data_IF_025066600083
#
_entry.id   IF_025066600083
#
_cell.length_a   1.000
_cell.length_b   1.000
_cell.length_c   1.000
_cell.angle_alpha   90.00
_cell.angle_beta   90.00
_cell.angle_gamma   90.00
#
_symmetry.space_group_name_H-M   'P 1'
#
loop_
_entity.id
_entity.type
_entity.pdbx_description
1 polymer ?
#
# COMPACT_ATOMS: atom_id res chain seq x y z
N UNK A 1 -3.82 8.85 -7.12
CA UNK A 1 -2.39 8.51 -6.91
C UNK A 1 -1.72 9.75 -7.40
N UNK A 2 -0.15 10.53 -6.69
CA UNK A 2 0.49 11.47 -7.39
C UNK A 2 1.32 11.16 -8.40
N UNK A 3 1.62 11.74 -9.02
CA UNK A 3 2.99 11.43 -10.23
C UNK A 3 4.01 12.65 -10.17
N UNK A 4 5.14 12.31 -10.33
CA UNK A 4 5.98 13.22 -10.19
C UNK A 4 7.40 12.97 -10.78
N UNK A 5 7.74 14.32 -11.79
CA UNK A 5 8.98 13.98 -12.52
C UNK A 5 10.17 13.79 -11.94
N UNK A 6 11.06 12.95 -12.28
CA UNK A 6 12.90 12.76 -11.78
C UNK A 6 13.19 14.44 -10.93
N UNK A 7 12.88 15.64 -11.79
CA UNK A 7 13.27 16.83 -11.74
C UNK A 7 12.17 17.26 -10.44
N UNK A 8 11.14 17.15 -10.30
CA UNK A 8 10.25 17.91 -9.32
C UNK A 8 10.62 16.84 -8.34
N UNK A 9 10.81 15.77 -8.34
CA UNK A 9 11.14 14.80 -7.06
C UNK A 9 12.40 15.13 -6.53
N UNK A 10 13.24 15.43 -7.46
CA UNK A 10 15.06 15.25 -6.80
C UNK A 10 14.92 17.04 -6.48
N UNK A 11 13.81 17.93 -6.60
CA UNK A 11 13.69 19.41 -6.29
C UNK A 11 12.92 19.33 -4.45
N UNK A 12 11.94 18.62 -4.56
CA UNK A 12 11.27 17.93 -4.08
C UNK A 12 10.99 17.14 -2.81
N UNK A 13 11.69 16.42 -2.15
CA UNK A 13 12.02 14.96 -1.98
C UNK A 13 11.74 15.13 -0.48
N UNK A 14 12.07 16.19 -0.10
CA UNK A 14 11.65 16.29 1.55
C UNK A 14 9.67 15.96 1.50
N UNK A 15 9.50 17.47 0.49
CA UNK A 15 7.89 16.99 0.28
C UNK A 15 7.22 16.08 0.32
N UNK A 16 7.72 15.26 -0.85
CA UNK A 16 7.05 14.54 -1.30
C UNK A 16 7.60 13.09 -0.39
N UNK A 17 8.19 13.05 0.25
CA UNK A 17 8.65 12.31 1.52
C UNK A 17 7.42 12.64 2.80
N UNK A 18 7.51 13.36 3.23
CA UNK A 18 6.34 13.79 4.08
C UNK A 18 4.95 13.73 3.63
N UNK A 19 4.90 14.11 2.32
CA UNK A 19 3.06 13.82 1.62
C UNK A 19 2.73 12.36 1.92
N UNK A 20 3.77 11.69 1.21
CA UNK A 20 3.53 9.94 1.41
C UNK A 20 3.44 9.59 2.65
N UNK A 21 4.15 9.90 3.62
CA UNK A 21 4.01 9.42 5.11
C UNK A 21 2.80 9.85 5.48
N UNK A 22 1.87 10.93 5.13
CA UNK A 22 0.93 12.04 5.65
C UNK A 22 -0.18 11.29 5.41
N UNK A 23 -0.29 10.67 3.82
CA UNK A 23 -0.97 10.33 3.28
C UNK A 23 -1.14 8.39 3.23
N UNK A 24 -0.07 7.83 3.08
CA UNK A 24 -0.02 7.08 3.59
C UNK A 24 -0.41 6.36 2.05
N UNK A 25 -0.42 6.83 1.02
CA UNK A 25 -0.44 7.01 0.04
C UNK A 25 1.04 7.08 -0.97
N UNK A 26 0.96 6.01 -2.04
CA UNK A 26 2.41 5.76 -2.63
C UNK A 26 2.36 7.33 -3.73
N UNK A 27 3.74 7.40 -4.22
CA UNK A 27 3.92 8.96 -4.96
C UNK A 27 4.79 8.04 -5.66
N UNK A 28 4.31 8.15 -7.69
CA UNK A 28 4.72 7.37 -8.34
C UNK A 28 5.87 8.25 -9.03
N UNK A 29 7.32 7.98 -9.26
CA UNK A 29 8.32 9.16 -9.74
C UNK A 29 8.80 8.42 -11.34
N UNK A 30 8.61 9.22 -12.16
CA UNK A 30 9.26 9.13 -13.52
C UNK A 30 10.52 9.62 -13.87
N UNK A 31 10.89 9.08 -14.72
CA UNK A 31 12.50 9.52 -14.85
C UNK A 31 12.21 8.87 -16.62
N UNK A 32 12.62 10.29 -17.22
CA UNK A 32 12.59 9.77 -19.05
C UNK A 32 13.33 9.33 -19.32
N UNK A 33 13.05 7.73 -20.11
CA UNK A 33 14.13 7.07 -20.53
C UNK A 33 14.40 5.69 -19.55
N UNK A 34 13.80 5.86 -18.44
CA UNK A 34 14.13 4.88 -17.36
C UNK A 34 12.56 4.21 -16.43
N UNK A 35 12.75 3.46 -16.12
CA UNK A 35 11.70 2.52 -15.30
C UNK A 35 11.18 3.50 -14.17
N UNK A 36 9.77 3.49 -14.26
CA UNK A 36 9.43 4.53 -13.19
C UNK A 36 9.34 3.44 -11.84
N UNK A 37 9.53 4.52 -10.94
CA UNK A 37 9.35 3.87 -9.33
C UNK A 37 8.56 4.04 -8.30
N UNK A 38 8.48 4.32 -7.69
CA UNK A 38 7.41 3.85 -7.06
C UNK A 38 8.38 4.83 -5.50
N UNK A 39 7.68 5.82 -4.29
CA UNK A 39 7.84 6.61 -3.31
C UNK A 39 6.71 5.70 -2.37
N UNK A 40 6.82 4.92 -1.46
CA UNK A 40 6.12 4.21 -0.34
C UNK A 40 6.41 4.46 0.86
N UNK A 41 5.73 4.53 2.20
CA UNK A 41 6.26 4.33 3.36
C UNK A 41 6.75 3.24 3.63
N UNK A 42 7.53 2.46 4.43
CA UNK A 42 8.07 1.37 4.40
C UNK A 42 7.07 0.14 5.21
N UNK A 43 6.26 1.06 5.89
CA UNK A 43 5.11 -0.03 6.70
C UNK A 43 4.19 -0.63 5.90
N UNK A 44 4.11 0.43 4.99
CA UNK A 44 3.04 -0.03 3.94
C UNK A 44 3.45 -1.08 2.81
N UNK A 45 4.54 -0.80 2.40
CA UNK A 45 5.47 -1.43 1.70
C UNK A 45 5.07 -2.87 2.21
N UNK A 46 5.49 -2.81 3.62
CA UNK A 46 5.77 -4.48 4.53
C UNK A 46 4.39 -4.80 4.55
N UNK A 47 3.07 -3.76 4.80
CA UNK A 47 1.70 -4.60 4.89
C UNK A 47 1.36 -5.10 3.61
N UNK A 48 2.06 -4.33 2.33
CA UNK A 48 1.58 -4.87 0.81
C UNK A 48 1.92 -6.71 0.90
N UNK A 49 3.03 -6.76 1.41
CA UNK A 49 4.02 -7.90 1.15
C UNK A 49 3.40 -8.82 2.06
N UNK A 50 3.24 -8.30 2.84
CA UNK A 50 1.96 -9.48 3.87
C UNK A 50 1.34 -9.90 3.04
N UNK A 51 0.07 -8.80 3.00
CA UNK A 51 -1.23 -9.55 1.93
C UNK A 51 -0.89 -10.06 0.96
N UNK A 52 0.42 -9.87 -0.08
CA UNK A 52 0.33 -10.94 -1.05
C UNK A 52 0.68 -11.88 -0.71
N UNK A 53 1.28 -12.48 0.83
CA UNK A 53 1.88 -13.65 0.73
C UNK A 53 0.52 -14.47 1.86
N UNK A 54 -0.51 -13.63 2.31
CA UNK A 54 -1.44 -14.30 2.42
C UNK A 54 -1.97 -14.95 1.45
N UNK A 55 -2.02 -14.05 0.09
CA UNK A 55 -3.32 -14.39 -0.88
C UNK A 55 -2.69 -15.50 -1.26
N UNK A 56 -1.55 -16.14 -1.59
CA UNK A 56 -0.56 -17.55 -1.69
C UNK A 56 -1.36 -18.60 -1.57
N UNK A 57 -1.93 -18.66 0.07
CA UNK A 57 -3.02 -19.79 0.49
C UNK A 57 -4.70 -19.40 0.26
N UNK A 58 -4.89 -20.41 -0.99
CA UNK A 58 -6.39 -20.26 -1.29
C UNK A 58 -7.62 -19.73 -0.10
N UNK A 59 -7.29 -20.30 0.82
CA UNK A 59 -8.35 -20.36 2.27
C UNK A 59 -8.05 -18.92 2.71
N UNK A 60 -6.66 -18.32 2.81
CA UNK A 60 -6.83 -16.92 3.15
C UNK A 60 -7.02 -15.71 2.14
N UNK A 61 -7.06 -16.33 0.69
CA UNK A 61 -7.40 -15.29 -0.16
C UNK A 61 -9.34 -15.51 0.04
N UNK A 62 -9.61 -16.39 -0.09
CA UNK A 62 -11.42 -16.30 0.37
C UNK A 62 -11.49 -15.77 1.55
N UNK A 63 -10.80 -15.63 2.56
CA UNK A 63 -11.02 -15.15 3.63
C UNK A 63 -10.62 -13.00 3.86
N UNK A 64 -10.11 -13.21 2.49
CA UNK A 64 -9.67 -11.99 2.23
C UNK A 64 -10.74 -10.83 1.75
N UNK A 65 -10.92 -11.69 0.54
CA UNK A 65 -12.10 -11.31 -0.26
C UNK A 65 -13.78 -11.14 0.11
N UNK A 66 -13.69 -12.00 0.91
CA UNK A 66 -14.87 -11.96 1.62
C UNK A 66 -15.17 -11.09 2.67
N UNK A 67 -13.99 -10.50 3.13
CA UNK A 67 -14.20 -9.23 4.34
C UNK A 67 -14.42 -8.13 3.63
N UNK A 68 -13.10 -8.07 2.50
CA UNK A 68 -13.27 -6.83 1.28
C UNK A 68 -15.21 -6.99 1.08
N UNK A 69 -15.79 -7.96 0.46
CA UNK A 69 -16.89 -7.89 0.21
C UNK A 69 -17.81 -7.18 1.14
N UNK A 70 -18.38 -7.76 2.43
CA UNK A 70 -18.68 -7.07 3.56
C UNK A 70 -18.27 -5.63 3.69
N UNK A 71 -17.05 -5.59 3.63
CA UNK A 71 -16.82 -3.87 3.84
C UNK A 71 -17.62 -3.08 3.07
N UNK A 72 -17.64 -3.28 1.11
CA UNK A 72 -18.24 -2.44 0.05
C UNK A 72 -19.70 -2.68 0.16
N UNK A 73 -20.20 -3.85 1.24
CA UNK A 73 -21.90 -4.16 1.40
C UNK A 73 -21.93 -3.12 2.76
N UNK A 74 -21.36 -2.66 3.56
CA UNK A 74 -21.44 -1.52 4.21
C UNK A 74 -21.73 -2.52 5.74
N UNK A 75 -20.96 -4.30 5.66
CA UNK A 75 -21.34 -5.02 6.87
C UNK A 75 -20.06 -4.74 7.85
N UNK A 76 -19.30 -3.74 8.04
CA UNK A 76 -17.42 -3.76 7.82
C UNK A 76 -17.43 -4.17 9.13
N UNK A 77 -16.30 -4.92 9.15
CA UNK A 77 -15.66 -5.01 10.10
C UNK A 77 -13.81 -4.23 9.65
N UNK A 78 -13.63 -3.03 9.90
CA UNK A 78 -12.47 -2.72 10.02
C UNK A 78 -11.54 -3.23 10.24
N UNK A 79 -10.33 -3.59 9.08
CA UNK A 79 -9.38 -4.26 9.13
C UNK A 79 -8.03 -3.54 9.10
N UNK A 80 -7.52 -2.73 9.91
CA UNK A 80 -6.10 -2.07 10.04
C UNK A 80 -5.09 -3.39 9.48
N UNK A 81 -4.13 -2.43 8.56
CA UNK A 81 -2.82 -3.64 8.23
C UNK A 81 -2.46 -4.07 9.49
N UNK A 82 -2.29 -3.80 10.47
CA UNK A 82 -1.71 -3.87 11.89
C UNK A 82 -2.63 -5.23 12.44
N UNK A 83 -3.69 -5.31 12.66
CA UNK A 83 -4.58 -6.51 12.55
C UNK A 83 -4.65 -7.31 11.57
N UNK A 84 -4.51 -7.41 10.26
CA UNK A 84 -4.29 -8.68 9.09
C UNK A 84 -3.15 -9.10 9.36
N UNK A 85 -1.66 -8.63 10.19
CA UNK A 85 -0.89 -9.04 10.12
C UNK A 85 -0.77 -9.77 11.62
N UNK A 86 -1.30 -9.36 12.35
CA UNK A 86 -1.64 -10.03 13.65
C UNK A 86 -2.44 -11.08 13.56
N UNK A 87 -3.62 -11.33 12.73
CA UNK A 87 -4.20 -12.49 12.45
C UNK A 87 -3.69 -13.59 11.24
N UNK A 88 -2.08 -13.30 10.81
CA UNK A 88 -1.50 -13.87 9.33
C UNK A 88 -0.58 -15.04 10.58
N UNK A 89 -0.36 -14.02 11.97
CA UNK A 89 0.70 -14.59 12.49
C UNK A 89 0.32 -15.47 13.67
N UNK A 90 -0.90 -15.75 13.90
CA UNK A 90 -1.81 -16.72 14.80
C UNK A 90 -2.30 -17.69 13.94
#
# INVERSE_FOLDING_TARGET
>A
MTTLSYTEARDKLASAWDETVSTREPIVLERRGHESVVLVPLDEWRGMLETAHLLRSPANARRLLGALKRLENGEGVSLTPAQLSTRVKA
#
